data_IF_804378121725
#
_entry.id   IF_804378121725
#
_cell.length_a   1.000
_cell.length_b   1.000
_cell.length_c   1.000
_cell.angle_alpha   90.00
_cell.angle_beta   90.00
_cell.angle_gamma   90.00
#
_symmetry.space_group_name_H-M   'P 1'
#
loop_
_entity.id
_entity.type
_entity.pdbx_description
1 polymer ?
#
# COMPACT_ATOMS: atom_id res chain seq x y z
N UNK A 1 -36.31 -29.85 47.65
CA UNK A 1 -35.40 -31.66 47.48
C UNK A 1 -33.95 -30.90 47.65
N UNK A 2 -32.89 -32.35 47.68
CA UNK A 2 -31.55 -31.64 48.25
C UNK A 2 -30.91 -32.13 47.31
N UNK A 3 -29.85 -31.07 46.86
CA UNK A 3 -28.92 -31.41 45.88
C UNK A 3 -27.82 -32.52 46.37
N UNK A 4 -26.81 -32.83 45.26
CA UNK A 4 -26.74 -32.48 43.86
C UNK A 4 -27.76 -32.83 42.75
N UNK A 5 -28.55 -32.15 42.06
CA UNK A 5 -29.82 -32.68 40.79
C UNK A 5 -29.39 -33.14 40.09
N UNK A 6 -29.28 -34.19 39.42
CA UNK A 6 -29.49 -34.25 37.70
C UNK A 6 -30.99 -34.23 37.09
N UNK A 7 -30.77 -33.57 36.59
CA UNK A 7 -31.77 -33.11 34.79
C UNK A 7 -31.73 -33.98 33.90
N UNK A 8 -33.02 -34.75 33.17
CA UNK A 8 -32.54 -35.46 32.15
C UNK A 8 -34.00 -33.98 31.24
N UNK A 9 -33.17 -34.11 30.08
CA UNK A 9 -33.67 -33.39 28.91
C UNK A 9 -33.71 -33.39 27.83
N UNK A 10 -34.64 -33.53 26.64
CA UNK A 10 -34.84 -34.48 25.21
C UNK A 10 -34.29 -33.21 24.54
N UNK A 11 -33.89 -33.16 23.31
CA UNK A 11 -33.56 -32.09 22.17
C UNK A 11 -34.34 -32.93 21.08
N UNK A 12 -35.01 -32.35 20.29
CA UNK A 12 -35.27 -32.82 19.11
C UNK A 12 -35.33 -31.61 17.94
N UNK A 13 -34.86 -31.97 17.03
CA UNK A 13 -34.42 -30.99 15.77
C UNK A 13 -35.53 -31.01 14.61
N UNK A 14 -35.09 -29.69 13.76
CA UNK A 14 -36.05 -29.93 12.53
C UNK A 14 -35.65 -31.23 11.82
N UNK A 15 -37.08 -31.36 11.26
CA UNK A 15 -37.20 -32.82 11.07
C UNK A 15 -36.43 -33.85 11.53
N UNK A 16 -36.32 -33.84 12.90
CA UNK A 16 -35.22 -35.19 13.62
C UNK A 16 -36.96 -36.17 13.87
N UNK A 17 -36.89 -37.43 13.99
CA UNK A 17 -37.94 -38.20 14.17
C UNK A 17 -38.22 -38.55 15.57
N UNK A 18 -37.35 -38.75 16.10
CA UNK A 18 -36.66 -38.88 17.60
C UNK A 18 -36.11 -38.11 18.23
N UNK A 19 -36.22 -37.08 19.62
CA UNK A 19 -35.03 -36.17 20.01
C UNK A 19 -34.33 -37.09 20.69
N UNK A 20 -33.23 -36.87 20.83
CA UNK A 20 -32.10 -36.93 21.43
C UNK A 20 -32.34 -36.59 23.01
N UNK A 21 -31.98 -37.84 24.37
CA UNK A 21 -31.49 -37.67 25.34
C UNK A 21 -30.41 -37.22 25.85
N UNK A 22 -30.03 -36.26 27.19
CA UNK A 22 -29.55 -35.96 27.35
C UNK A 22 -29.34 -35.76 28.82
N UNK A 23 -28.16 -35.51 30.06
CA UNK A 23 -28.36 -35.61 31.30
C UNK A 23 -27.73 -34.55 31.59
N UNK A 24 -27.91 -33.83 32.48
CA UNK A 24 -27.18 -32.79 33.25
C UNK A 24 -26.93 -32.93 34.33
N UNK A 25 -25.92 -33.75 35.23
CA UNK A 25 -25.54 -34.12 36.56
C UNK A 25 -25.41 -32.88 37.14
N UNK A 26 -25.11 -33.36 38.88
CA UNK A 26 -24.09 -32.28 39.46
C UNK A 26 -24.64 -30.88 39.65
N UNK A 27 -25.61 -30.53 39.35
CA UNK A 27 -26.32 -29.38 39.91
C UNK A 27 -26.21 -28.86 41.64
N UNK A 28 -25.88 -27.99 41.33
CA UNK A 28 -25.81 -27.57 43.34
C UNK A 28 -26.96 -26.58 43.25
N UNK A 29 -26.52 -25.67 42.57
CA UNK A 29 -27.72 -24.40 42.43
C UNK A 29 -29.20 -24.74 42.11
N UNK A 30 -30.03 -23.61 43.02
CA UNK A 30 -30.93 -23.06 42.26
C UNK A 30 -31.44 -22.76 40.89
N UNK A 31 -29.64 -22.79 40.04
CA UNK A 31 -29.94 -22.16 38.67
C UNK A 31 -29.22 -23.08 38.02
N UNK A 32 -29.33 -23.39 37.00
CA UNK A 32 -28.53 -23.90 36.17
C UNK A 32 -28.13 -23.34 34.50
N UNK A 33 -27.21 -23.60 34.02
CA UNK A 33 -26.92 -23.41 32.09
C UNK A 33 -27.20 -24.20 31.46
N UNK A 34 -27.94 -24.48 30.62
CA UNK A 34 -28.24 -25.66 29.86
C UNK A 34 -27.54 -25.45 28.90
N UNK A 35 -25.76 -26.17 28.11
CA UNK A 35 -25.62 -25.99 26.89
C UNK A 35 -26.44 -26.99 25.86
N UNK A 36 -26.72 -26.36 24.93
CA UNK A 36 -27.83 -26.92 23.78
C UNK A 36 -26.36 -27.41 22.84
N UNK A 37 -26.32 -28.48 22.58
CA UNK A 37 -25.51 -28.58 21.12
C UNK A 37 -26.51 -29.84 20.35
N UNK A 38 -26.47 -28.83 19.00
CA UNK A 38 -27.70 -29.79 17.79
C UNK A 38 -26.74 -30.96 17.03
N UNK A 39 -27.46 -32.11 17.81
CA UNK A 39 -26.70 -33.14 16.48
C UNK A 39 -26.15 -33.23 15.04
N UNK A 40 -24.76 -33.18 14.47
CA UNK A 40 -24.64 -33.08 13.43
C UNK A 40 -26.04 -33.44 12.59
N UNK A 41 -26.24 -32.79 11.30
CA UNK A 41 -26.79 -33.35 10.24
C UNK A 41 -28.34 -32.94 10.64
N UNK A 42 -28.44 -31.08 11.30
CA UNK A 42 -29.50 -30.65 11.64
C UNK A 42 -29.79 -29.87 10.87
N UNK A 43 -30.56 -29.96 9.52
CA UNK A 43 -31.47 -29.27 9.04
C UNK A 43 -31.87 -27.48 9.50
N UNK A 44 -31.61 -26.64 8.82
CA UNK A 44 -32.45 -25.50 9.52
C UNK A 44 -33.90 -25.44 9.60
N UNK A 45 -34.79 -24.96 10.59
CA UNK A 45 -35.98 -24.82 11.33
C UNK A 45 -36.12 -25.02 12.74
N UNK A 46 -37.43 -25.69 12.88
CA UNK A 46 -37.36 -25.39 14.64
C UNK A 46 -37.16 -26.37 15.73
N UNK A 47 -36.06 -26.72 16.64
CA UNK A 47 -35.59 -27.33 17.50
C UNK A 47 -36.35 -26.98 18.72
N UNK A 48 -36.75 -28.14 19.47
CA UNK A 48 -37.52 -28.15 20.70
C UNK A 48 -36.89 -28.77 21.38
N UNK A 49 -36.58 -27.92 22.88
CA UNK A 49 -36.01 -28.87 24.23
C UNK A 49 -36.99 -28.55 25.06
N UNK A 50 -37.60 -30.30 25.63
CA UNK A 50 -38.03 -30.36 26.81
C UNK A 50 -37.10 -31.38 27.77
N UNK A 51 -37.48 -30.44 28.86
CA UNK A 51 -36.93 -30.83 29.73
C UNK A 51 -37.70 -32.23 30.59
N UNK A 52 -37.43 -33.62 31.22
CA UNK A 52 -38.49 -34.46 31.15
C UNK A 52 -38.00 -34.69 32.56
N UNK A 53 -36.96 -35.01 33.18
CA UNK A 53 -37.35 -35.27 35.08
C UNK A 53 -36.29 -34.45 35.46
N UNK A 54 -36.51 -34.65 36.75
CA UNK A 54 -35.90 -34.18 37.49
C UNK A 54 -35.75 -35.03 39.13
N UNK A 55 -34.10 -35.59 39.24
CA UNK A 55 -33.78 -36.22 40.26
C UNK A 55 -32.80 -35.52 41.55
N UNK A 56 -32.90 -35.64 42.53
CA UNK A 56 -32.54 -34.92 43.68
C UNK A 56 -31.37 -36.22 43.99
N UNK A 57 -30.86 -35.56 45.21
CA UNK A 57 -29.46 -36.41 46.02
C UNK A 57 -29.79 -37.34 46.33
N UNK A 58 -31.19 -37.54 47.04
CA UNK A 58 -31.54 -38.67 47.45
C UNK A 58 -32.62 -39.70 46.94
N UNK A 59 -32.00 -39.68 45.14
CA UNK A 59 -33.30 -40.19 44.88
C UNK A 59 -34.37 -40.46 44.41
N UNK A 60 -35.10 -39.26 44.75
CA UNK A 60 -36.44 -38.87 44.59
C UNK A 60 -36.12 -38.35 42.92
N UNK A 61 -37.41 -38.77 42.25
CA UNK A 61 -37.62 -38.41 40.81
C UNK A 61 -39.03 -37.68 40.62
N UNK A 62 -38.51 -36.16 39.74
CA UNK A 62 -40.20 -35.79 39.50
C UNK A 62 -40.01 -35.67 38.17
N UNK A 63 -41.38 -36.19 37.56
CA UNK A 63 -41.53 -36.41 35.92
C UNK A 63 -41.71 -34.50 35.62
N UNK A 64 -41.29 -33.96 35.00
CA UNK A 64 -41.53 -32.48 34.39
C UNK A 64 -42.40 -32.04 33.54
N UNK A 65 -43.42 -31.09 33.91
CA UNK A 65 -44.56 -31.31 32.60
C UNK A 65 -44.23 -29.63 32.23
N UNK A 66 -43.27 -29.10 31.89
CA UNK A 66 -42.98 -27.73 31.24
C UNK A 66 -43.44 -27.58 30.01
N UNK A 67 -43.62 -26.11 29.62
CA UNK A 67 -43.51 -25.43 28.29
C UNK A 67 -41.99 -25.81 27.74
N UNK A 68 -42.10 -26.81 26.45
CA UNK A 68 -40.87 -26.78 25.66
C UNK A 68 -40.36 -25.43 25.24
N UNK A 69 -38.89 -25.06 25.32
CA UNK A 69 -38.57 -24.08 24.97
C UNK A 69 -38.14 -24.29 23.52
N UNK A 70 -38.47 -23.64 22.58
CA UNK A 70 -38.67 -23.65 20.86
C UNK A 70 -37.34 -22.68 20.25
N UNK A 71 -36.20 -23.23 19.63
CA UNK A 71 -35.30 -22.41 19.04
C UNK A 71 -35.21 -22.42 17.75
N UNK A 72 -35.49 -21.41 17.00
CA UNK A 72 -34.97 -21.29 15.48
C UNK A 72 -33.89 -21.01 15.12
N UNK A 73 -33.46 -22.46 14.36
CA UNK A 73 -32.16 -22.68 13.87
C UNK A 73 -32.07 -22.39 12.42
N UNK A 74 -31.21 -21.03 12.44
CA UNK A 74 -31.12 -20.47 10.51
C UNK A 74 -29.64 -21.45 10.28
N UNK A 75 -29.92 -21.16 8.73
CA UNK A 75 -28.86 -21.73 7.99
C UNK A 75 -27.83 -20.71 7.93
N UNK A 76 -26.06 -21.01 8.36
CA UNK A 76 -25.50 -20.26 7.76
C UNK A 76 -25.59 -19.83 6.08
N UNK A 77 -26.01 -19.04 6.25
CA UNK A 77 -26.27 -17.97 4.88
C UNK A 77 -25.24 -16.95 4.91
N UNK A 78 -24.15 -16.90 5.76
CA UNK A 78 -23.51 -15.44 5.58
C UNK A 78 -22.16 -16.15 4.72
N UNK A 79 -22.02 -15.46 3.80
CA UNK A 79 -20.56 -15.52 3.42
C UNK A 79 -20.18 -14.25 2.75
N UNK A 80 -18.53 -14.30 2.35
CA UNK A 80 -17.86 -13.26 2.44
C UNK A 80 -16.35 -13.43 0.77
N UNK A 81 -16.83 -12.51 -0.01
CA UNK A 81 -15.62 -12.70 -0.78
C UNK A 81 -14.81 -11.32 -1.06
N UNK A 82 -13.43 -11.53 -1.68
CA UNK A 82 -13.32 -10.39 -2.39
C UNK A 82 -13.94 -10.01 -3.79
N UNK A 83 -14.36 -8.94 -4.62
CA UNK A 83 -14.90 -8.69 -5.76
C UNK A 83 -13.58 -8.36 -6.62
N UNK A 84 -13.68 -8.06 -7.68
CA UNK A 84 -12.26 -7.82 -8.86
C UNK A 84 -12.11 -6.61 -8.78
N UNK A 85 -11.43 -5.79 -8.72
CA UNK A 85 -9.74 -6.17 -8.77
C UNK A 85 -9.39 -6.91 -7.48
N UNK A 86 -8.77 -7.83 -7.54
CA UNK A 86 -7.77 -8.41 -6.23
C UNK A 86 -6.14 -7.60 -6.64
N UNK A 87 -5.97 -7.23 -7.42
CA UNK A 87 -4.78 -6.61 -7.60
C UNK A 87 -5.04 -4.35 -7.46
N UNK A 88 -4.67 -3.93 -6.29
CA UNK A 88 -4.76 -3.16 -5.76
C UNK A 88 -3.55 -1.67 -5.98
N UNK A 89 -3.58 -0.97 -6.71
CA UNK A 89 -2.43 0.31 -6.40
C UNK A 89 -2.82 0.97 -5.49
N UNK A 90 -2.01 1.31 -4.40
CA UNK A 90 -2.08 2.32 -3.22
C UNK A 90 -1.06 3.53 -3.76
N UNK A 91 -1.66 4.89 -3.44
CA UNK A 91 -0.88 6.19 -3.53
C UNK A 91 -0.54 6.20 -2.44
N UNK A 92 0.75 7.07 -2.03
CA UNK A 92 0.96 7.64 -0.53
C UNK A 92 0.20 8.69 0.14
N UNK A 93 -0.49 8.34 1.02
CA UNK A 93 -1.47 9.07 1.54
C UNK A 93 -3.04 9.11 1.31
N UNK A 94 -3.27 8.31 0.11
CA UNK A 94 -4.37 7.55 -0.42
C UNK A 94 -4.95 6.22 0.22
N UNK A 95 -6.24 5.93 0.62
CA UNK A 95 -6.32 4.83 1.23
C UNK A 95 -6.46 3.67 -0.23
N UNK A 96 -6.70 2.86 -0.17
CA UNK A 96 -6.91 1.41 -1.57
C UNK A 96 -8.42 0.96 -0.62
N UNK A 97 -9.15 0.82 -2.01
CA UNK A 97 -10.95 0.14 -1.56
C UNK A 97 -10.45 -1.04 -1.85
N UNK A 98 -10.61 -2.47 -1.20
CA UNK A 98 -10.96 -3.51 -1.90
C UNK A 98 -12.25 -3.90 -1.98
N UNK A 99 -13.59 -4.02 -2.71
CA UNK A 99 -14.26 -4.15 -2.96
C UNK A 99 -14.24 -6.19 -2.23
N UNK A 100 -15.27 -5.80 -1.80
CA UNK A 100 -16.37 -7.37 -1.22
C UNK A 100 -17.79 -7.40 -1.53
N UNK A 101 -17.74 -9.24 -1.40
CA UNK A 101 -19.29 -9.21 -1.94
C UNK A 101 -19.60 -10.00 -0.36
N UNK A 102 -20.59 -9.57 0.02
CA UNK A 102 -21.35 -10.16 1.25
C UNK A 102 -22.70 -10.34 1.21
N UNK A 103 -22.95 -12.12 1.67
CA UNK A 103 -24.22 -12.52 1.37
C UNK A 103 -24.75 -12.77 3.33
N UNK A 104 -25.88 -13.02 3.20
CA UNK A 104 -26.23 -13.41 4.70
C UNK A 104 -27.30 -11.67 5.31
N UNK A 105 -27.46 -11.43 6.13
CA UNK A 105 -28.46 -10.30 6.88
C UNK A 105 -27.34 -9.20 7.43
N UNK A 106 -27.43 -8.33 7.33
CA UNK A 106 -26.24 -6.86 7.56
C UNK A 106 -27.27 -7.01 9.20
N UNK A 107 -25.90 -6.12 10.14
CA UNK A 107 -24.51 -6.16 9.88
C UNK A 107 -23.63 -7.25 9.79
N UNK A 108 -22.17 -7.45 8.63
CA UNK A 108 -21.54 -7.97 8.67
C UNK A 108 -20.33 -7.83 9.54
N UNK A 109 -19.66 -8.53 10.41
CA UNK A 109 -18.45 -8.02 10.70
C UNK A 109 -17.32 -9.42 10.13
N UNK A 110 -16.62 -8.71 9.13
CA UNK A 110 -15.76 -9.20 8.47
C UNK A 110 -13.97 -9.42 9.20
N UNK A 111 -13.24 -10.39 9.30
CA UNK A 111 -11.96 -10.61 10.12
C UNK A 111 -11.29 -10.98 8.90
N UNK A 112 -10.27 -10.47 8.73
CA UNK A 112 -8.94 -10.36 7.89
C UNK A 112 -7.64 -9.93 8.68
N UNK A 113 -6.89 -10.59 7.60
CA UNK A 113 -4.90 -10.21 7.93
C UNK A 113 -4.69 -10.01 7.01
N UNK A 114 -3.31 -9.23 6.78
CA UNK A 114 -2.42 -8.90 6.12
C UNK A 114 -0.36 -9.18 6.71
N UNK A 115 -0.87 -10.17 5.30
CA UNK A 115 0.86 -10.92 5.53
C UNK A 115 0.71 -11.55 6.43
N UNK A 116 -0.53 -12.21 6.78
CA UNK A 116 -0.70 -13.91 7.45
C UNK A 116 -0.85 -13.07 9.02
N UNK A 117 -0.50 -11.53 9.28
CA UNK A 117 -0.74 -11.01 10.57
C UNK A 117 -1.85 -10.92 10.72
N UNK A 118 -2.82 -11.42 11.93
CA UNK A 118 -4.11 -10.41 12.46
C UNK A 118 -4.06 -8.95 12.25
N UNK A 119 -4.97 -8.54 11.41
CA UNK A 119 -4.94 -7.06 11.23
C UNK A 119 -6.29 -6.29 11.73
N UNK A 120 -7.35 -7.09 12.16
CA UNK A 120 -8.45 -7.25 13.09
C UNK A 120 -10.11 -7.61 12.23
N UNK A 121 -10.92 -6.40 12.46
CA UNK A 121 -12.43 -7.00 11.78
C UNK A 121 -12.62 -5.25 11.56
N UNK A 122 -13.68 -5.69 10.18
CA UNK A 122 -14.52 -4.39 10.21
C UNK A 122 -16.00 -4.79 9.90
N UNK A 123 -16.61 -3.96 10.34
CA UNK A 123 -18.44 -4.13 10.00
C UNK A 123 -18.75 -3.30 9.12
N UNK A 124 -19.64 -3.94 8.40
CA UNK A 124 -20.30 -3.40 7.08
C UNK A 124 -21.81 -3.28 6.97
N UNK A 125 -22.52 -2.52 6.32
CA UNK A 125 -23.89 -2.43 6.10
C UNK A 125 -24.65 -2.94 4.98
N UNK A 126 -23.95 -2.72 4.00
CA UNK A 126 -24.32 -2.83 2.23
C UNK A 126 -23.15 -4.00 2.02
N UNK A 127 -24.15 -5.11 1.16
CA UNK A 127 -23.74 -6.25 0.49
C UNK A 127 -22.74 -5.84 -0.56
N UNK A 128 -22.13 -4.65 -1.01
CA UNK A 128 -21.79 -4.60 -1.83
C UNK A 128 -20.28 -3.35 -1.35
N UNK A 129 -19.88 -2.72 -0.25
CA UNK A 129 -19.47 -2.65 0.79
C UNK A 129 -18.12 -2.68 0.45
N UNK A 130 -16.64 -1.99 1.09
CA UNK A 130 -15.56 -2.28 0.72
C UNK A 130 -14.45 -2.50 2.04
N UNK A 131 -13.26 -2.95 1.46
CA UNK A 131 -12.18 -2.65 3.29
C UNK A 131 -11.56 -1.88 2.49
N UNK A 132 -11.77 -0.49 3.09
CA UNK A 132 -10.44 0.53 3.41
C UNK A 132 -9.42 0.15 3.98
N UNK A 133 -8.34 0.01 3.36
CA UNK A 133 -6.45 -0.13 3.64
C UNK A 133 -5.99 1.14 3.33
N UNK A 134 -5.00 1.37 4.13
CA UNK A 134 -3.58 2.38 3.92
C UNK A 134 -2.61 1.49 3.97
N UNK A 135 -2.12 0.19 4.24
CA UNK A 135 -0.43 0.15 4.11
C UNK A 135 -0.61 -0.77 2.77
N UNK A 136 0.62 -0.82 2.12
CA UNK A 136 0.12 -1.67 1.58
C UNK A 136 0.78 -3.66 2.02
N UNK A 137 0.33 -4.50 1.31
CA UNK A 137 0.65 -5.92 1.32
C UNK A 137 -0.47 -6.92 1.02
N UNK A 138 -0.91 -8.27 1.19
CA UNK A 138 -1.29 -9.33 0.85
C UNK A 138 -2.44 -9.43 1.94
N UNK A 139 -3.97 -9.14 1.65
CA UNK A 139 -4.79 -8.96 2.67
C UNK A 139 -5.66 -10.51 2.03
N UNK A 140 -5.89 -11.17 3.48
CA UNK A 140 -6.71 -12.17 3.35
C UNK A 140 -7.92 -12.43 4.44
N UNK A 141 -9.08 -12.17 3.62
CA UNK A 141 -10.34 -12.62 4.72
C UNK A 141 -9.88 -14.27 5.32
N UNK A 142 -10.19 -13.88 6.41
CA UNK A 142 -10.21 -15.20 7.29
C UNK A 142 -11.84 -15.73 8.04
N UNK A 143 -12.61 -15.16 8.39
CA UNK A 143 -14.01 -15.05 8.73
C UNK A 143 -15.24 -14.21 8.38
N UNK A 144 -16.13 -14.20 8.19
CA UNK A 144 -17.37 -13.59 7.79
C UNK A 144 -17.90 -13.93 9.44
N UNK A 145 -19.46 -12.77 9.99
CA UNK A 145 -20.25 -13.21 10.35
C UNK A 145 -21.48 -11.99 10.29
N UNK A 146 -22.40 -12.20 10.02
CA UNK A 146 -23.76 -11.71 9.91
C UNK A 146 -24.62 -10.97 11.54
N UNK A 147 -25.77 -10.68 11.01
CA UNK A 147 -26.13 -10.46 11.82
C UNK A 147 -26.85 -11.97 13.45
N UNK A 148 -27.05 -12.72 12.53
CA UNK A 148 -27.74 -13.92 13.07
C UNK A 148 -26.30 -15.15 13.49
N UNK A 149 -25.83 -15.14 12.10
CA UNK A 149 -24.76 -16.47 12.37
C UNK A 149 -23.35 -16.17 11.83
N UNK A 150 -22.16 -16.99 12.18
CA UNK A 150 -20.28 -17.22 11.68
C UNK A 150 -20.76 -17.88 10.26
N UNK A 151 -20.08 -17.18 9.09
CA UNK A 151 -20.12 -17.93 7.75
C UNK A 151 -19.39 -18.03 7.39
N UNK A 152 -18.69 -18.05 5.93
CA UNK A 152 -17.73 -18.85 5.46
C UNK A 152 -17.16 -17.49 4.39
N UNK A 153 -15.65 -17.94 3.78
CA UNK A 153 -15.10 -17.22 3.06
C UNK A 153 -15.07 -17.95 2.03
N UNK A 154 -15.68 -17.26 1.29
CA UNK A 154 -15.50 -18.70 -0.36
C UNK A 154 -14.55 -18.06 -1.31
N UNK A 155 -14.49 -18.38 -2.50
CA UNK A 155 -13.43 -18.20 -3.14
C UNK A 155 -12.53 -16.53 -3.36
N UNK A 156 -11.73 -16.39 -3.92
CA UNK A 156 -11.32 -14.95 -3.89
C UNK A 156 -11.12 -14.60 -2.43
N UNK A 157 -10.60 -14.91 -1.58
CA UNK A 157 -10.12 -15.13 -0.25
C UNK A 157 -9.14 -13.68 -0.03
N UNK A 158 -7.97 -13.58 -1.22
CA UNK A 158 -6.78 -12.40 -0.96
C UNK A 158 -7.66 -11.41 -1.84
N UNK A 159 -6.47 -10.47 -1.54
CA UNK A 159 -6.17 -9.47 -2.26
C UNK A 159 -5.18 -8.93 -1.87
N UNK A 160 -4.14 -7.94 -3.10
CA UNK A 160 -3.33 -7.72 -2.98
C UNK A 160 -2.92 -5.86 -3.23
N UNK A 161 -2.31 -5.15 -2.47
CA UNK A 161 -2.01 -4.24 -2.49
C UNK A 161 -0.50 -3.54 -2.50
N UNK A 162 -0.01 -2.68 -3.50
CA UNK A 162 0.99 -2.56 -4.30
C UNK A 162 1.16 -1.18 -3.85
N UNK A 163 2.16 -0.72 -3.38
CA UNK A 163 2.70 0.77 -3.29
C UNK A 163 2.98 1.44 -4.49
N UNK A 164 2.51 2.22 -5.46
CA UNK A 164 3.18 2.85 -6.58
C UNK A 164 4.26 3.66 -6.31
N UNK A 165 5.54 3.73 -6.73
CA UNK A 165 7.24 4.19 -6.60
C UNK A 165 6.43 5.55 -7.09
N UNK A 166 7.53 6.05 -6.21
CA UNK A 166 7.50 7.57 -6.33
C UNK A 166 8.65 7.82 -7.56
N UNK A 167 8.05 8.50 -8.68
CA UNK A 167 8.62 9.25 -10.00
C UNK A 167 10.13 9.41 -9.21
N UNK A 168 11.37 9.14 -9.76
CA UNK A 168 12.79 9.38 -9.43
C UNK A 168 13.82 10.19 -10.44
N UNK A 169 14.36 11.02 -10.43
CA UNK A 169 15.48 11.47 -11.91
C UNK A 169 17.01 11.82 -11.21
N UNK A 170 17.92 11.08 -11.90
CA UNK A 170 19.19 11.21 -11.47
C UNK A 170 20.10 11.41 -12.71
N UNK A 171 21.23 11.81 -12.72
CA UNK A 171 21.87 12.68 -13.45
C UNK A 171 22.98 10.61 -13.51
N UNK A 172 22.86 10.65 -15.13
CA UNK A 172 23.78 9.40 -15.48
C UNK A 172 25.40 9.53 -15.36
N UNK A 173 25.96 8.71 -14.35
CA UNK A 173 27.53 8.93 -14.08
C UNK A 173 28.26 8.63 -13.15
N UNK A 174 29.19 8.52 -13.29
CA UNK A 174 29.59 7.81 -11.99
C UNK A 174 29.66 9.01 -10.49
N UNK A 175 29.18 8.85 -9.51
CA UNK A 175 29.14 10.05 -8.42
C UNK A 175 30.04 9.43 -7.00
N UNK A 176 31.15 9.26 -6.47
CA UNK A 176 31.86 8.54 -5.45
C UNK A 176 31.79 9.87 -4.36
N UNK A 177 31.35 11.09 -4.81
CA UNK A 177 31.07 11.74 -3.49
C UNK A 177 30.00 12.61 -3.51
N UNK A 178 28.65 11.64 -4.27
CA UNK A 178 27.71 12.51 -4.81
C UNK A 178 27.60 13.56 -5.76
N UNK A 179 28.17 14.20 -6.47
CA UNK A 179 28.74 14.91 -7.75
C UNK A 179 28.91 14.14 -8.95
N UNK A 180 28.50 13.67 -10.05
CA UNK A 180 28.79 13.75 -10.90
C UNK A 180 29.44 14.80 -12.21
N UNK A 181 30.84 14.38 -11.91
CA UNK A 181 31.93 15.57 -12.15
C UNK A 181 32.04 15.46 -14.17
N UNK A 182 31.75 16.12 -14.69
CA UNK A 182 31.93 15.80 -16.12
C UNK A 182 33.57 16.56 -16.52
N UNK A 183 34.26 16.47 -17.82
CA UNK A 183 35.54 17.06 -17.88
C UNK A 183 35.00 18.57 -18.29
N UNK A 184 36.39 19.18 -17.99
CA UNK A 184 36.11 20.76 -18.23
C UNK A 184 35.77 20.62 -19.99
N UNK A 185 35.46 22.13 -20.30
CA UNK A 185 35.13 21.94 -21.93
C UNK A 185 35.36 23.68 -22.04
N UNK A 186 35.41 24.16 -23.79
CA UNK A 186 35.96 25.36 -23.22
C UNK A 186 34.47 26.21 -23.76
N UNK A 187 34.46 27.66 -23.65
CA UNK A 187 33.08 28.31 -24.25
C UNK A 187 32.92 27.68 -25.26
N UNK A 188 31.77 27.77 -25.83
CA UNK A 188 30.84 27.42 -26.79
C UNK A 188 30.81 25.88 -27.41
N UNK A 189 31.58 24.93 -26.64
CA UNK A 189 31.80 23.69 -26.59
C UNK A 189 30.54 23.48 -26.31
N UNK A 190 29.91 21.79 -27.51
CA UNK A 190 28.41 21.26 -27.32
C UNK A 190 28.75 20.47 -25.61
N UNK A 191 27.86 20.68 -25.15
CA UNK A 191 27.85 19.63 -24.03
C UNK A 191 26.14 19.07 -23.34
N UNK A 192 25.95 18.04 -23.23
CA UNK A 192 25.10 17.38 -22.76
C UNK A 192 24.80 16.16 -21.57
N UNK A 193 24.32 16.26 -20.46
CA UNK A 193 24.07 15.54 -19.60
C UNK A 193 22.95 14.55 -20.07
N UNK A 194 22.73 13.32 -19.65
CA UNK A 194 21.76 12.68 -19.85
C UNK A 194 21.37 12.32 -18.20
N UNK A 195 19.80 12.41 -18.30
CA UNK A 195 19.23 11.91 -16.80
C UNK A 195 18.16 10.66 -16.67
N UNK A 196 18.28 9.91 -16.30
CA UNK A 196 17.91 9.01 -16.36
C UNK A 196 16.16 9.00 -15.22
N UNK A 197 15.33 8.40 -15.30
CA UNK A 197 14.06 8.82 -14.92
C UNK A 197 12.87 7.51 -14.81
N UNK A 198 12.85 7.58 -13.68
CA UNK A 198 11.79 6.34 -12.98
C UNK A 198 10.33 7.10 -12.69
N UNK A 199 9.17 6.42 -13.15
CA UNK A 199 7.45 6.90 -12.68
C UNK A 199 6.78 6.26 -13.59
N UNK A 200 5.73 7.01 -13.94
CA UNK A 200 4.70 6.85 -14.62
C UNK A 200 4.69 8.09 -16.18
N UNK A 201 4.96 7.76 -16.94
CA UNK A 201 5.07 8.89 -18.07
C UNK A 201 3.98 9.79 -18.43
N UNK A 202 4.00 10.81 -18.07
CA UNK A 202 5.18 11.41 -18.67
C UNK A 202 5.95 11.93 -17.48
N UNK A 203 7.04 11.76 -17.32
CA UNK A 203 8.15 12.13 -16.11
C UNK A 203 8.28 13.41 -16.59
N UNK A 204 7.87 14.66 -15.35
CA UNK A 204 9.01 15.62 -15.47
C UNK A 204 9.80 16.10 -14.62
N UNK A 205 10.40 16.58 -14.84
CA UNK A 205 12.11 17.14 -14.22
C UNK A 205 12.18 18.38 -13.48
N UNK A 206 12.13 19.21 -12.49
CA UNK A 206 12.84 20.42 -12.48
C UNK A 206 14.34 20.64 -12.00
N UNK A 207 14.65 21.06 -12.95
CA UNK A 207 16.64 21.53 -12.50
C UNK A 207 16.67 22.50 -12.42
N UNK A 208 17.65 22.70 -11.66
CA UNK A 208 18.37 23.73 -11.30
C UNK A 208 19.85 24.19 -11.74
N UNK A 209 20.07 25.27 -12.48
CA UNK A 209 21.91 25.77 -12.93
C UNK A 209 22.25 26.21 -11.73
N UNK A 210 23.12 26.47 -11.64
CA UNK A 210 24.17 27.41 -10.80
C UNK A 210 25.33 27.89 -11.33
N UNK A 211 25.40 28.76 -11.69
CA UNK A 211 26.76 29.09 -12.37
C UNK A 211 27.80 30.27 -11.13
N UNK A 212 28.56 29.51 -11.20
CA UNK A 212 29.70 30.73 -10.47
C UNK A 212 30.82 31.30 -11.39
N UNK A 213 30.84 32.63 -12.12
CA UNK A 213 31.38 33.34 -13.05
C UNK A 213 33.13 33.21 -12.40
N UNK A 214 33.93 33.68 -13.12
CA UNK A 214 35.54 33.93 -12.63
C UNK A 214 35.68 35.24 -12.15
N UNK A 215 34.41 35.83 -12.11
CA UNK A 215 34.37 37.35 -11.73
C UNK A 215 33.79 37.35 -10.06
N UNK A 216 33.16 35.95 -9.72
CA UNK A 216 32.24 35.44 -8.89
C UNK A 216 31.44 35.97 -8.43
N UNK A 217 30.55 35.97 -9.34
CA UNK A 217 29.20 36.77 -9.64
C UNK A 217 28.48 35.18 -9.47
N UNK A 218 27.18 34.95 -8.82
CA UNK A 218 26.45 33.93 -8.75
C UNK A 218 24.98 34.00 -9.40
N UNK A 219 24.65 32.86 -10.88
CA UNK A 219 23.55 33.31 -11.38
C UNK A 219 23.02 31.74 -11.26
N UNK A 220 21.68 32.13 -10.94
CA UNK A 220 20.42 31.04 -10.67
C UNK A 220 19.47 31.12 -12.33
N UNK A 221 19.39 29.44 -12.73
CA UNK A 221 18.34 29.18 -13.47
C UNK A 221 17.70 28.07 -13.25
N UNK A 222 16.39 27.76 -12.93
CA UNK A 222 15.21 26.82 -13.30
C UNK A 222 14.91 26.19 -14.79
N UNK A 223 14.64 25.04 -14.94
CA UNK A 223 13.94 24.67 -15.65
C UNK A 223 13.08 23.55 -15.87
N UNK A 224 12.19 23.50 -16.88
CA UNK A 224 11.34 21.72 -16.59
C UNK A 224 11.76 21.05 -17.75
N UNK A 225 12.11 19.93 -17.64
CA UNK A 225 12.35 18.64 -18.81
C UNK A 225 10.94 17.93 -17.92
N UNK A 226 10.30 17.57 -19.80
CA UNK A 226 9.74 15.83 -19.57
C UNK A 226 10.12 15.47 -20.91
N UNK A 227 9.38 14.16 -20.46
CA UNK A 227 9.98 12.60 -21.14
C UNK A 227 8.96 11.76 -20.95
N UNK A 228 8.51 11.16 -22.07
CA UNK A 228 7.92 9.66 -21.41
C UNK A 228 9.13 8.23 -21.99
N UNK A 229 10.29 8.81 -21.70
CA UNK A 229 10.99 8.06 -22.43
C UNK A 229 11.88 7.36 -20.91
N UNK A 230 12.57 6.69 -20.84
CA UNK A 230 13.37 6.45 -18.87
C UNK A 230 14.61 6.77 -19.16
N UNK A 231 15.33 8.13 -20.33
CA UNK A 231 16.17 9.54 -19.89
C UNK A 231 14.96 10.15 -20.96
N UNK A 232 16.36 11.64 -20.58
CA UNK A 232 16.02 12.52 -21.30
C UNK A 232 17.46 13.44 -21.21
N UNK A 233 17.76 14.12 -22.60
CA UNK A 233 18.76 14.64 -22.56
C UNK A 233 18.31 16.10 -21.88
N UNK A 234 19.77 16.54 -21.50
CA UNK A 234 19.58 17.88 -20.76
C UNK A 234 20.64 19.16 -21.69
N UNK A 235 20.70 19.70 -22.26
CA UNK A 235 21.95 20.51 -23.34
C UNK A 235 22.51 21.63 -21.84
N UNK A 236 23.90 21.23 -21.58
CA UNK A 236 24.41 22.44 -20.60
C UNK A 236 24.54 23.64 -21.27
N UNK A 237 24.71 24.36 -20.34
CA UNK A 237 25.31 25.80 -20.43
C UNK A 237 26.73 26.36 -20.58
N UNK A 238 27.48 26.46 -21.66
CA UNK A 238 29.06 26.54 -22.10
C UNK A 238 29.16 28.04 -22.75
N UNK A 239 28.17 28.83 -22.64
CA UNK A 239 28.25 30.33 -23.01
C UNK A 239 29.22 31.05 -22.08
N UNK A 240 29.39 31.30 -20.50
CA UNK A 240 30.08 31.80 -20.22
C UNK A 240 31.29 31.01 -19.32
N UNK A 241 32.47 31.32 -19.09
CA UNK A 241 33.50 30.94 -18.50
C UNK A 241 33.17 30.95 -16.50
N UNK A 242 33.17 29.74 -16.34
CA UNK A 242 32.82 29.84 -14.61
C UNK A 242 32.74 28.06 -14.00
N UNK A 243 32.18 27.60 -13.08
CA UNK A 243 32.18 26.40 -12.30
C UNK A 243 30.64 26.60 -12.69
N UNK A 244 29.95 25.65 -13.55
CA UNK A 244 28.25 25.16 -13.58
C UNK A 244 27.84 23.89 -12.76
N UNK A 245 27.07 23.99 -11.75
CA UNK A 245 26.28 23.21 -11.22
C UNK A 245 24.85 23.08 -11.33
N UNK A 246 24.34 21.78 -11.65
CA UNK A 246 23.00 21.33 -11.79
C UNK A 246 22.48 20.85 -10.55
N UNK A 247 21.66 20.80 -9.95
CA UNK A 247 20.50 19.86 -8.67
C UNK A 247 19.28 19.35 -9.75
N UNK A 248 18.88 18.43 -9.42
CA UNK A 248 17.43 18.13 -9.80
C UNK A 248 16.83 18.53 -8.44
N UNK A 249 15.63 19.37 -8.89
CA UNK A 249 15.10 20.35 -7.53
C UNK A 249 13.52 19.41 -7.24
N UNK A 250 13.00 18.47 -8.09
CA UNK A 250 11.78 17.73 -8.00
C UNK A 250 11.80 17.22 -8.95
N UNK A 251 11.13 16.37 -8.91
CA UNK A 251 10.48 15.25 -10.00
C UNK A 251 8.79 15.12 -9.81
N UNK A 252 7.73 15.25 -10.87
CA UNK A 252 5.95 14.28 -11.08
C UNK A 252 6.26 13.86 -12.13
N UNK A 253 5.00 13.04 -11.94
CA UNK A 253 4.34 12.15 -12.99
C UNK A 253 3.12 12.20 -12.82
N UNK A 254 2.56 11.45 -13.78
CA UNK A 254 0.84 11.60 -13.65
C UNK A 254 0.10 11.08 -12.19
N UNK A 255 0.50 10.65 -10.93
CA UNK A 255 0.23 10.29 -9.91
C UNK A 255 0.88 11.12 -8.99
N UNK A 256 2.36 11.65 -9.00
CA UNK A 256 2.92 12.34 -8.11
C UNK A 256 3.04 13.70 -8.46
N UNK A 257 2.74 15.16 -7.87
CA UNK A 257 2.65 16.08 -8.35
C UNK A 257 4.56 16.48 -7.99
N UNK A 258 4.84 15.89 -6.93
CA UNK A 258 6.41 16.26 -6.23
C UNK A 258 6.75 15.92 -5.23
N UNK A 259 7.87 14.92 -5.83
CA UNK A 259 8.79 13.67 -5.55
C UNK A 259 10.42 14.15 -5.23
N UNK A 260 10.81 14.39 -3.76
CA UNK A 260 11.72 14.73 -3.66
C UNK A 260 12.93 14.10 -4.53
N UNK A 261 13.85 14.58 -5.09
CA UNK A 261 15.13 13.23 -6.08
C UNK A 261 16.50 13.04 -5.19
N UNK A 262 17.03 12.41 -5.70
CA UNK A 262 18.26 11.81 -5.48
C UNK A 262 18.77 12.91 -5.10
N UNK A 263 19.69 13.25 -4.76
CA UNK A 263 20.64 14.40 -3.94
C UNK A 263 21.72 14.74 -4.55
N UNK A 264 21.89 13.82 -6.08
CA UNK A 264 23.31 13.95 -6.89
C UNK A 264 22.99 15.03 -7.74
N UNK A 265 24.05 15.77 -7.61
CA UNK A 265 24.15 17.42 -8.19
C UNK A 265 25.22 16.68 -9.87
N UNK A 266 25.57 17.37 -10.61
CA UNK A 266 26.17 17.03 -11.94
C UNK A 266 26.91 18.87 -12.07
N UNK A 267 28.41 18.34 -12.39
CA UNK A 267 29.60 19.90 -11.88
C UNK A 267 30.42 19.54 -12.83
N UNK A 268 30.48 20.62 -13.62
CA UNK A 268 31.42 21.06 -14.60
C UNK A 268 32.31 22.76 -14.74
N UNK A 269 33.79 22.84 -15.42
CA UNK A 269 34.14 24.20 -15.38
C UNK A 269 34.26 24.79 -17.26
N UNK A 270 33.85 25.52 -17.25
CA UNK A 270 33.76 25.97 -18.62
C UNK A 270 35.25 27.06 -18.63
N UNK A 271 35.76 26.86 -19.53
CA UNK A 271 37.05 27.58 -19.60
C UNK A 271 37.10 28.68 -20.80
N UNK A 272 37.62 30.15 -20.62
CA UNK A 272 37.49 30.79 -21.65
C UNK A 272 38.71 30.67 -22.63
N UNK A 273 37.96 31.11 -24.02
CA UNK A 273 38.47 30.78 -24.84
C UNK A 273 40.10 31.79 -24.72
N UNK A 274 41.22 31.04 -25.35
CA UNK A 274 42.27 31.65 -25.21
C UNK A 274 42.17 33.04 -26.99
N UNK A 275 42.34 34.37 -25.90
CA UNK A 275 42.86 35.31 -27.14
C UNK A 275 44.29 35.84 -27.35
N UNK A 276 44.44 36.06 -28.59
CA UNK A 276 46.13 36.47 -28.63
C UNK A 276 45.61 38.15 -29.55
N UNK A 277 46.04 38.85 -29.06
CA UNK A 277 46.73 40.11 -29.67
C UNK A 277 47.99 40.45 -30.01
N UNK A 278 48.26 41.72 -30.92
CA UNK A 278 49.67 42.51 -30.72
C UNK A 278 49.62 43.23 -29.81
N UNK A 279 50.61 43.57 -28.88
CA UNK A 279 50.93 44.44 -28.36
C UNK A 279 50.09 46.25 -28.72
N UNK A 280 49.56 46.85 -27.64
CA UNK A 280 49.28 48.15 -27.82
C UNK A 280 50.16 48.86 -28.44
N UNK A 281 51.79 48.89 -28.11
CA UNK A 281 52.77 49.54 -29.36
C UNK A 281 53.38 48.83 -30.63
N UNK A 282 52.82 47.82 -31.05
CA UNK A 282 53.33 47.30 -32.38
C UNK A 282 52.70 47.67 -33.09
N UNK A 283 53.66 48.54 -34.06
CA UNK A 283 52.89 49.31 -35.10
C UNK A 283 52.29 48.12 -36.02
N UNK A 284 51.08 48.38 -37.23
CA UNK A 284 50.55 47.65 -38.06
C UNK A 284 51.11 47.16 -38.97
N UNK A 285 52.32 47.84 -39.43
CA UNK A 285 53.06 47.74 -40.66
C UNK A 285 54.42 47.39 -40.26
N UNK A 286 55.31 46.72 -40.58
CA UNK A 286 56.98 46.17 -40.18
C UNK A 286 57.31 45.57 -41.49
N UNK A 287 58.54 46.31 -41.91
CA UNK A 287 59.61 46.11 -43.00
C UNK A 287 60.70 45.00 -42.72
N UNK A 288 60.96 44.07 -43.02
CA UNK A 288 61.90 42.90 -42.56
C UNK A 288 62.73 42.85 -44.40
N UNK A 289 63.73 42.36 -44.08
CA UNK A 289 64.29 41.78 -45.15
C UNK A 289 64.55 40.13 -45.73
N UNK A 290 64.37 39.45 -46.18
CA UNK A 290 64.27 38.34 -46.36
C UNK A 290 65.04 37.67 -45.93
N UNK A 291 65.25 36.69 -45.16
CA UNK A 291 65.92 35.44 -44.54
C UNK A 291 66.37 36.50 -43.27
N UNK A 292 65.42 37.57 -42.39
CA UNK A 292 65.43 37.68 -41.00
C UNK A 292 64.06 37.17 -40.19
N UNK A 293 65.28 36.78 -38.92
CA UNK A 293 64.65 36.06 -38.28
C UNK A 293 63.84 36.95 -37.02
N UNK A 294 62.80 37.10 -36.83
CA UNK A 294 61.48 38.41 -35.98
C UNK A 294 61.40 37.43 -34.79
N UNK A 295 61.88 38.34 -33.38
CA UNK A 295 61.49 38.03 -32.16
C UNK A 295 60.44 38.80 -31.69
N UNK A 296 59.49 39.25 -31.18
CA UNK A 296 58.87 39.85 -30.52
C UNK A 296 57.48 38.98 -29.31
#
# INVERSE_FOLDING_TARGET
GHGPYTLEYAIRGAGAKEPVLHTLSHITESRATLAITLPPGHDAGRATVSLLSLRDGRGCVRRLATRDLRIDVRPPTAAVSFAAPWNVTLQEHEPAVLPLRLRGAPPWTVAYTRDGVVNGTVTLHDANEALTVHEPGTYTLTGVRDAHCSGQVVQDDTAQVVMRPRPQARFVGEAPTGIVALPPVCVHSPLEATIALQGHPPVHVKVQRTLLTDQGDTRVYAQTLASSEAHVSLPLGTRVPGTYMYHIMGTSDAYYADARPDTKALEYRVWPQPQAAWAPATPARRSACLGDTWAQ
#
